data_IF_172153821028
#
_entry.id   IF_172153821028
#
_cell.length_a   1.000
_cell.length_b   1.000
_cell.length_c   1.000
_cell.angle_alpha   90.00
_cell.angle_beta   90.00
_cell.angle_gamma   90.00
#
_symmetry.space_group_name_H-M   'P 1'
#
loop_
_entity.id
_entity.type
_entity.pdbx_description
1 polymer ?
#
# COMPACT_ATOMS: atom_id res chain seq x y z
N UNK A 1 17.40 -10.70 -16.12
CA UNK A 1 17.58 -9.25 -14.97
C UNK A 1 17.65 -9.61 -13.73
N UNK A 2 17.98 -9.97 -12.75
CA UNK A 2 17.45 -10.65 -11.34
C UNK A 2 16.22 -10.00 -10.48
N UNK A 3 15.26 -10.17 -9.87
CA UNK A 3 14.63 -9.11 -9.11
C UNK A 3 15.13 -8.69 -8.04
N UNK A 4 16.39 -8.72 -7.61
CA UNK A 4 17.00 -8.56 -6.34
C UNK A 4 16.61 -6.97 -6.32
N UNK A 5 17.13 -6.03 -7.08
CA UNK A 5 16.64 -4.41 -6.22
C UNK A 5 15.73 -4.81 -5.57
N UNK A 6 14.46 -4.88 -6.13
CA UNK A 6 13.18 -4.72 -5.16
C UNK A 6 13.34 -5.24 -3.99
N UNK A 7 13.97 -6.12 -3.58
CA UNK A 7 14.12 -6.64 -2.02
C UNK A 7 14.78 -5.86 -1.18
N UNK A 8 15.86 -5.57 -1.55
CA UNK A 8 16.51 -4.08 -0.89
C UNK A 8 16.10 -3.37 -0.18
N UNK A 9 15.03 -2.60 -1.42
CA UNK A 9 14.08 -1.25 -1.16
C UNK A 9 13.29 -1.40 -0.03
N UNK A 10 12.89 -2.85 0.06
CA UNK A 10 11.73 -2.97 0.45
C UNK A 10 11.87 -3.16 2.28
N UNK A 11 12.61 -3.60 2.67
CA UNK A 11 13.07 -4.59 4.00
C UNK A 11 12.66 -5.22 4.48
N UNK A 12 12.28 -6.39 3.30
CA UNK A 12 11.68 -7.38 3.62
C UNK A 12 11.49 -8.60 4.90
N UNK A 13 10.23 -8.28 5.68
CA UNK A 13 10.01 -8.77 6.72
C UNK A 13 10.74 -8.42 8.04
N UNK A 14 11.21 -7.49 7.49
CA UNK A 14 11.28 -6.30 8.97
C UNK A 14 10.37 -5.80 9.24
N UNK A 15 9.80 -6.01 10.85
CA UNK A 15 8.34 -5.53 11.44
C UNK A 15 9.01 -4.04 12.38
N UNK A 16 10.13 -3.97 12.84
CA UNK A 16 10.75 -2.81 13.83
C UNK A 16 10.00 -1.90 13.14
N UNK A 17 9.10 -1.42 14.19
CA UNK A 17 8.48 0.45 14.53
C UNK A 17 9.69 1.31 14.07
N UNK A 18 10.83 1.01 14.92
CA UNK A 18 11.94 2.42 15.32
C UNK A 18 12.78 2.83 14.16
N UNK A 19 12.99 3.60 14.64
CA UNK A 19 13.44 4.37 13.61
C UNK A 19 15.20 3.93 13.25
N UNK A 20 15.75 3.39 12.19
CA UNK A 20 17.23 3.33 12.54
C UNK A 20 18.19 4.29 12.00
N UNK A 21 19.07 4.72 12.99
CA UNK A 21 19.44 6.16 12.49
C UNK A 21 20.90 6.17 11.55
N UNK A 22 21.29 4.66 11.20
CA UNK A 22 22.28 4.66 10.13
C UNK A 22 21.09 4.77 8.57
N UNK A 23 20.31 3.89 8.87
CA UNK A 23 19.77 4.21 8.02
C UNK A 23 19.15 5.76 7.22
N UNK A 24 18.55 6.56 8.41
CA UNK A 24 18.44 7.55 8.45
C UNK A 24 19.88 8.71 7.43
N UNK A 25 20.73 8.43 8.31
CA UNK A 25 21.54 9.57 7.54
C UNK A 25 22.34 8.86 6.23
N UNK A 26 22.29 8.01 5.89
CA UNK A 26 22.33 7.16 4.51
C UNK A 26 21.36 8.11 3.12
N UNK A 27 20.02 8.09 4.14
CA UNK A 27 18.66 8.86 3.15
C UNK A 27 18.88 10.45 3.07
N UNK A 28 19.22 10.76 4.13
CA UNK A 28 19.79 12.20 4.11
C UNK A 28 20.87 12.56 3.13
N UNK A 29 22.11 11.60 3.11
CA UNK A 29 22.98 11.90 2.68
C UNK A 29 22.61 11.66 1.04
N UNK A 30 21.91 10.47 0.51
CA UNK A 30 21.91 10.44 -1.16
C UNK A 30 20.66 11.15 -1.16
N UNK A 31 19.65 12.21 -0.61
CA UNK A 31 18.38 13.14 -0.91
C UNK A 31 19.56 14.53 -1.18
N UNK A 32 20.96 14.95 -0.39
CA UNK A 32 21.14 16.11 -0.57
C UNK A 32 22.52 15.75 -1.73
N UNK A 33 22.81 14.92 -1.69
CA UNK A 33 23.64 14.27 -3.03
C UNK A 33 22.62 15.04 -4.42
N UNK A 34 21.43 14.32 -4.66
CA UNK A 34 20.31 14.47 -5.60
C UNK A 34 19.56 15.82 -5.96
N UNK A 35 19.76 16.24 -4.59
CA UNK A 35 18.80 18.25 -4.52
C UNK A 35 19.91 18.75 -3.11
N UNK A 36 20.56 19.45 -3.65
CA UNK A 36 21.36 20.42 -2.64
C UNK A 36 20.77 21.45 -2.19
N UNK A 37 19.66 21.93 -2.76
CA UNK A 37 18.75 23.01 -2.35
C UNK A 37 17.95 22.94 -0.84
N UNK A 38 17.84 20.99 -0.79
CA UNK A 38 16.98 20.44 0.85
C UNK A 38 17.64 21.28 1.93
N UNK A 39 19.51 21.13 1.50
CA UNK A 39 20.00 22.06 2.50
C UNK A 39 20.67 23.28 2.69
N UNK A 40 19.97 23.87 1.68
CA UNK A 40 20.42 25.35 1.38
C UNK A 40 22.21 25.46 1.07
N UNK A 41 22.57 24.60 0.70
CA UNK A 41 23.67 23.96 -0.08
C UNK A 41 24.78 24.09 1.21
N UNK A 42 24.51 23.66 2.33
CA UNK A 42 25.14 23.62 3.82
C UNK A 42 25.90 22.05 4.09
N UNK A 43 25.44 21.33 2.69
CA UNK A 43 25.55 20.00 3.25
C UNK A 43 24.45 19.28 4.23
N UNK A 44 25.04 17.86 4.73
CA UNK A 44 24.12 17.35 5.11
C UNK A 44 23.56 18.18 6.51
N UNK A 45 24.18 18.36 7.07
CA UNK A 45 24.21 19.13 8.15
C UNK A 45 23.05 20.59 7.95
N UNK A 46 22.70 20.96 6.90
CA UNK A 46 22.29 22.23 6.70
C UNK A 46 20.58 21.18 6.71
N UNK A 47 20.06 20.20 6.39
CA UNK A 47 19.16 19.79 6.50
C UNK A 47 18.09 20.17 8.00
N UNK A 48 17.04 20.71 8.21
CA UNK A 48 16.34 21.09 9.09
C UNK A 48 15.58 19.37 9.29
N UNK A 49 15.74 18.68 10.16
CA UNK A 49 15.24 17.15 10.58
C UNK A 49 13.55 17.82 11.70
N UNK A 50 12.30 17.47 10.92
CA UNK A 50 11.43 17.58 11.77
C UNK A 50 11.20 16.75 12.52
N UNK A 51 11.35 15.13 12.00
CA UNK A 51 11.04 13.40 12.41
C UNK A 51 11.87 12.78 11.79
N UNK A 52 11.94 11.77 12.44
CA UNK A 52 12.38 10.15 11.69
C UNK A 52 10.53 9.40 12.27
N UNK A 53 10.61 8.64 10.87
CA UNK A 53 9.58 7.64 11.12
C UNK A 53 9.40 6.88 10.25
N UNK A 54 8.87 5.41 10.71
CA UNK A 54 8.88 3.81 9.96
C UNK A 54 7.72 3.69 9.94
N UNK A 55 7.13 3.38 8.53
CA UNK A 55 5.79 2.83 7.86
C UNK A 55 6.32 0.90 7.58
N UNK A 56 4.90 0.52 7.83
CA UNK A 56 5.09 -1.15 7.02
C UNK A 56 3.96 -1.05 6.03
N UNK A 57 4.69 -1.25 4.73
CA UNK A 57 4.12 -1.06 3.78
C UNK A 57 3.16 -2.43 3.61
N UNK A 58 1.90 -2.16 3.43
CA UNK A 58 0.93 -3.97 3.36
C UNK A 58 1.02 -4.69 1.99
N UNK A 59 2.15 -5.15 1.62
CA UNK A 59 2.35 -6.03 0.59
C UNK A 59 1.80 -7.18 0.63
N UNK A 60 1.48 -7.91 -0.30
CA UNK A 60 0.91 -9.06 -0.40
C UNK A 60 1.52 -9.72 -1.61
N UNK A 61 2.16 -11.04 -1.30
CA UNK A 61 2.81 -11.79 -2.35
C UNK A 61 2.20 -11.64 -4.12
N UNK A 62 1.16 -12.42 -3.91
CA UNK A 62 0.41 -12.26 -5.29
C UNK A 62 -0.28 -10.96 -5.89
N UNK A 63 0.44 -9.70 -5.05
CA UNK A 63 0.04 -8.52 -5.37
C UNK A 63 -1.48 -7.98 -4.65
N UNK A 64 -2.27 -7.01 -5.47
CA UNK A 64 -3.40 -6.59 -4.56
C UNK A 64 -4.66 -7.97 -4.72
N UNK A 65 -5.35 -7.85 -3.53
CA UNK A 65 -6.58 -8.88 -3.51
C UNK A 65 -7.56 -8.08 -3.62
N UNK A 66 -8.16 -7.75 -4.65
CA UNK A 66 -9.58 -7.29 -5.01
C UNK A 66 -10.95 -8.15 -5.55
N UNK A 67 -11.30 -8.65 -5.02
CA UNK A 67 -12.21 -9.50 -5.16
C UNK A 67 -12.99 -9.91 -4.38
N UNK A 68 -14.61 -10.39 -4.52
CA UNK A 68 -15.56 -10.86 -4.15
C UNK A 68 -15.27 -12.14 -3.39
N UNK A 69 -15.82 -12.23 -1.91
CA UNK A 69 -16.05 -13.73 -1.39
C UNK A 69 -17.48 -13.69 -0.40
N UNK A 70 -17.65 -14.33 -0.02
CA UNK A 70 -18.79 -14.81 1.04
C UNK A 70 -18.45 -15.31 2.56
N UNK A 71 -18.59 -14.37 3.40
CA UNK A 71 -18.11 -14.48 5.20
C UNK A 71 -18.08 -16.36 4.72
N UNK A 72 -16.92 -17.04 6.05
CA UNK A 72 -16.82 -17.80 5.63
C UNK A 72 -17.87 -18.80 6.67
N UNK A 73 -18.23 -18.29 7.74
CA UNK A 73 -19.21 -18.61 8.83
C UNK A 73 -20.60 -19.01 8.43
N UNK A 74 -21.17 -18.00 8.29
CA UNK A 74 -22.64 -17.92 7.65
C UNK A 74 -22.75 -17.77 6.51
N UNK A 75 -22.24 -17.66 5.12
CA UNK A 75 -22.13 -17.54 3.92
C UNK A 75 -23.01 -16.95 2.87
N UNK A 76 -23.43 -15.99 4.25
CA UNK A 76 -24.53 -14.68 4.16
C UNK A 76 -24.20 -13.56 3.55
N UNK A 77 -23.23 -12.99 4.19
CA UNK A 77 -22.03 -11.79 4.23
C UNK A 77 -20.95 -11.89 2.74
N UNK A 78 -21.38 -10.40 2.07
CA UNK A 78 -20.89 -10.14 1.03
C UNK A 78 -19.56 -9.67 1.45
N UNK A 79 -18.26 -10.46 1.39
CA UNK A 79 -17.13 -9.68 1.65
C UNK A 79 -16.01 -9.19 0.49
N UNK A 80 -16.29 -7.47 0.46
CA UNK A 80 -15.07 -7.36 -0.71
C UNK A 80 -13.81 -6.84 -0.16
N UNK A 81 -12.88 -7.63 -0.73
CA UNK A 81 -11.33 -7.85 -0.44
C UNK A 81 -10.52 -6.77 -0.78
N UNK A 82 -10.25 -5.78 -0.33
CA UNK A 82 -9.01 -4.37 -1.12
C UNK A 82 -8.07 -4.63 -0.09
N UNK A 83 -7.01 -5.35 -0.45
CA UNK A 83 -6.29 -5.04 0.34
C UNK A 83 -4.64 -5.73 -0.36
N UNK A 84 -3.63 -5.57 0.39
CA UNK A 84 -1.96 -5.88 -0.61
C UNK A 84 -1.44 -4.76 -1.51
N UNK A 85 -1.66 -3.77 -1.37
CA UNK A 85 -1.34 -2.54 -2.17
C UNK A 85 -0.11 -1.53 -2.49
N UNK A 86 1.21 -2.86 -0.61
CA UNK A 86 2.50 -2.22 -0.83
C UNK A 86 2.79 -0.80 -0.72
N UNK A 87 3.52 -0.29 -1.77
CA UNK A 87 3.92 0.73 -1.63
C UNK A 87 3.11 1.91 -2.52
N UNK A 88 2.32 1.22 -3.28
CA UNK A 88 1.50 1.93 -4.14
C UNK A 88 0.19 2.31 -3.75
N UNK A 89 -0.24 2.34 -2.52
CA UNK A 89 -1.48 2.36 -2.67
C UNK A 89 -2.47 3.67 -2.56
N UNK A 90 -1.52 4.84 -2.35
CA UNK A 90 -2.08 6.35 -2.70
C UNK A 90 -2.09 6.26 -4.26
N UNK A 91 -1.38 5.91 -5.00
CA UNK A 91 -1.51 6.65 -6.91
C UNK A 91 -2.83 5.39 -7.20
N UNK A 92 -2.88 3.90 -6.94
CA UNK A 92 -4.05 3.42 -7.73
C UNK A 92 -4.99 3.68 -6.42
N UNK A 93 -5.27 4.26 -5.74
CA UNK A 93 -6.58 4.55 -4.50
C UNK A 93 -7.86 4.51 -5.27
N UNK A 94 -7.92 5.37 -6.17
CA UNK A 94 -9.38 5.84 -6.91
C UNK A 94 -9.40 4.19 -7.50
N UNK A 95 -9.13 4.17 -8.38
CA UNK A 95 -9.10 2.86 -9.52
C UNK A 95 -9.65 1.56 -9.01
N UNK A 96 -8.70 1.58 -7.38
CA UNK A 96 -9.23 0.15 -6.72
C UNK A 96 -10.51 0.73 -5.99
N UNK A 97 -11.01 1.41 -5.86
CA UNK A 97 -12.32 2.03 -5.18
C UNK A 97 -13.25 2.19 -5.83
N UNK A 98 -13.17 2.96 -7.23
CA UNK A 98 -14.26 2.31 -8.43
C UNK A 98 -14.56 0.48 -8.48
N UNK A 99 -13.56 0.03 -8.65
CA UNK A 99 -14.06 -1.58 -8.98
C UNK A 99 -14.27 -2.13 -7.92
N UNK A 100 -14.00 -1.27 -6.39
CA UNK A 100 -15.02 -1.95 -5.15
C UNK A 100 -16.09 -1.62 -5.44
N UNK A 101 -16.68 -0.84 -6.35
CA UNK A 101 -18.04 0.00 -6.16
C UNK A 101 -18.75 -0.61 -7.22
N UNK A 102 -18.14 -1.57 -8.53
CA UNK A 102 -18.77 -2.10 -9.49
C UNK A 102 -19.10 -3.63 -9.09
N UNK A 103 -18.13 -4.09 -8.06
CA UNK A 103 -18.33 -5.24 -7.62
C UNK A 103 -19.58 -5.23 -6.64
N UNK A 104 -19.95 -4.47 -5.94
CA UNK A 104 -20.85 -3.92 -5.31
C UNK A 104 -22.05 -3.60 -5.83
N UNK A 105 -22.23 -3.07 -6.84
CA UNK A 105 -23.40 -3.02 -7.71
C UNK A 105 -23.45 -3.95 -8.07
N UNK A 106 -22.75 -5.13 -8.74
CA UNK A 106 -22.94 -5.79 -9.68
C UNK A 106 -23.64 -6.94 -8.26
N UNK A 107 -23.41 -7.40 -7.49
CA UNK A 107 -23.79 -8.10 -6.33
C UNK A 107 -25.42 -7.70 -6.16
N UNK A 108 -25.94 -6.37 -6.07
CA UNK A 108 -26.83 -5.84 -5.68
C UNK A 108 -28.03 -6.32 -6.88
N UNK A 109 -27.32 -6.19 -7.90
CA UNK A 109 -28.08 -6.23 -9.90
C UNK A 109 -28.54 -8.28 -9.55
N UNK A 110 -27.78 -8.72 -9.31
CA UNK A 110 -28.05 -10.05 -8.97
C UNK A 110 -28.75 -10.60 -8.10
N UNK A 111 -28.75 -10.35 -6.60
CA UNK A 111 -29.95 -10.78 -6.35
C UNK A 111 -31.00 -10.13 -6.00
N UNK A 112 -31.28 -8.37 -7.16
CA UNK A 112 -33.03 -8.12 -7.05
C UNK A 112 -33.08 -8.87 -8.25
N UNK A 113 -32.40 -9.61 -8.88
CA UNK A 113 -33.03 -10.91 -9.93
C UNK A 113 -33.46 -11.75 -9.72
N UNK A 114 -32.61 -12.56 -8.73
CA UNK A 114 -33.01 -13.79 -7.73
C UNK A 114 -34.22 -13.25 -6.66
N UNK A 115 -34.18 -11.99 -6.20
CA UNK A 115 -35.47 -12.07 -5.44
C UNK A 115 -36.90 -11.66 -6.38
N UNK A 116 -36.61 -11.02 -7.47
CA UNK A 116 -37.88 -11.02 -8.69
C UNK A 116 -38.69 -12.42 -8.84
N UNK A 117 -37.30 -13.70 -9.38
CA UNK A 117 -37.73 -14.53 -9.96
C UNK A 117 -38.34 -15.85 -8.96
N UNK A 118 -38.40 -15.51 -7.74
CA UNK A 118 -38.87 -16.29 -6.74
C UNK A 118 -40.60 -15.81 -6.16
N UNK A 119 -41.03 -14.85 -6.96
CA UNK A 119 -42.53 -14.19 -7.16
C UNK A 119 -43.28 -14.60 -8.17
#
# INVERSE_FOLDING_TARGET
>A
MKPQVAEWLQHKGNWSPEPDINIAKRIIKRCVALSPQLANGKGVEGVEIIRHGVGLRPWRKDGVRLETDFNLSTKETLVVHNYGHAGWGYQGSYGCAEYVVELVEGFQKDRNVVDKAKL
#
